data_IF_427652799515
#
_entry.id   IF_427652799515
#
_cell.length_a   1.000
_cell.length_b   1.000
_cell.length_c   1.000
_cell.angle_alpha   90.00
_cell.angle_beta   90.00
_cell.angle_gamma   90.00
#
_symmetry.space_group_name_H-M   'P 1'
#
loop_
_entity.id
_entity.type
_entity.pdbx_description
1 polymer ?
#
# COMPACT_ATOMS: atom_id res chain seq x y z
N UNK A 1 -6.59 11.82 90.28
CA UNK A 1 -7.49 11.28 89.73
C UNK A 1 -8.61 12.02 88.96
N UNK A 2 -8.04 12.02 87.62
CA UNK A 2 -8.81 12.16 86.27
C UNK A 2 -8.15 11.50 84.94
N UNK A 3 -9.00 10.58 84.44
CA UNK A 3 -8.13 9.74 83.37
C UNK A 3 -8.62 10.57 81.67
N UNK A 4 -7.38 10.44 81.24
CA UNK A 4 -7.68 10.49 79.93
C UNK A 4 -7.61 9.58 78.98
N UNK A 5 -8.88 9.70 78.03
CA UNK A 5 -9.64 8.43 77.52
C UNK A 5 -8.64 8.61 75.96
N UNK A 6 -7.68 7.83 75.55
CA UNK A 6 -7.16 7.93 74.23
C UNK A 6 -8.01 6.54 73.23
N UNK A 7 -9.09 7.69 72.52
CA UNK A 7 -9.79 6.60 71.60
C UNK A 7 -9.14 6.29 70.34
N UNK A 8 -8.32 5.10 70.15
CA UNK A 8 -7.92 4.59 69.38
C UNK A 8 -9.23 4.14 68.01
N UNK A 9 -9.13 5.11 66.91
CA UNK A 9 -9.89 4.75 65.85
C UNK A 9 -9.05 3.66 64.54
N UNK A 10 -9.75 2.12 64.92
CA UNK A 10 -9.68 1.53 63.69
C UNK A 10 -9.71 1.70 62.21
N UNK A 11 -8.83 2.06 61.53
CA UNK A 11 -9.41 2.81 60.22
C UNK A 11 -8.91 1.15 59.62
N UNK A 12 -9.86 0.52 59.35
CA UNK A 12 -9.76 -0.60 58.36
C UNK A 12 -9.79 0.04 56.83
N UNK A 13 -8.90 -0.42 56.31
CA UNK A 13 -8.25 -0.11 54.70
C UNK A 13 -8.73 -0.91 53.87
N UNK A 14 -9.94 -1.66 53.20
CA UNK A 14 -10.23 -3.12 52.08
C UNK A 14 -9.42 -2.41 50.89
N UNK A 15 -8.29 -2.70 50.64
CA UNK A 15 -7.60 -2.58 49.98
C UNK A 15 -8.73 -3.80 48.63
N UNK A 16 -9.42 -3.55 48.01
CA UNK A 16 -9.94 -4.16 46.48
C UNK A 16 -8.28 -4.22 45.63
N UNK A 17 -8.10 -5.49 45.74
CA UNK A 17 -7.17 -5.90 44.66
C UNK A 17 -7.91 -6.40 43.36
N UNK A 18 -8.10 -5.71 42.32
CA UNK A 18 -8.20 -5.51 41.05
C UNK A 18 -7.29 -6.36 40.45
N UNK A 19 -7.89 -7.64 40.37
CA UNK A 19 -6.59 -8.29 39.19
C UNK A 19 -6.52 -7.66 37.92
N UNK A 20 -5.43 -6.64 37.75
CA UNK A 20 -5.44 -6.17 36.33
C UNK A 20 -4.52 -7.76 35.58
N UNK A 21 -5.02 -8.32 34.43
CA UNK A 21 -4.44 -9.32 33.51
C UNK A 21 -3.39 -8.27 33.02
N UNK A 22 -2.44 -8.63 33.65
CA UNK A 22 -1.15 -8.57 32.89
C UNK A 22 -1.07 -9.72 31.97
N UNK A 23 -0.56 -8.87 30.61
CA UNK A 23 -0.50 -9.72 29.64
C UNK A 23 0.96 -10.56 29.81
N UNK A 24 0.87 -11.66 29.42
CA UNK A 24 1.56 -12.32 29.53
C UNK A 24 3.51 -12.07 29.07
N UNK A 25 3.82 -12.17 29.92
CA UNK A 25 5.57 -12.00 29.48
C UNK A 25 6.22 -12.49 28.50
N UNK A 26 5.73 -13.94 28.52
CA UNK A 26 6.31 -14.82 27.63
C UNK A 26 5.89 -14.93 26.27
N UNK A 27 5.34 -14.09 25.56
CA UNK A 27 5.40 -13.92 24.35
C UNK A 27 6.37 -12.69 24.05
N UNK A 28 7.74 -14.04 23.32
CA UNK A 28 8.78 -13.02 22.74
C UNK A 28 8.25 -12.51 21.60
N UNK A 29 8.05 -11.19 21.47
CA UNK A 29 7.81 -10.39 20.33
C UNK A 29 8.78 -11.19 18.90
N UNK A 30 7.75 -11.73 17.90
CA UNK A 30 9.38 -11.92 16.74
C UNK A 30 9.59 -11.05 16.78
N UNK A 31 10.68 -11.37 15.77
CA UNK A 31 12.18 -10.97 15.90
C UNK A 31 12.28 -9.84 13.88
N UNK A 32 10.64 -10.30 13.35
CA UNK A 32 10.16 -9.62 12.06
C UNK A 32 9.04 -8.97 12.50
N UNK A 33 8.77 -7.89 11.74
CA UNK A 33 7.17 -7.05 11.45
C UNK A 33 7.31 -6.66 9.58
N UNK A 34 6.21 -6.59 9.62
CA UNK A 34 5.17 -6.32 8.47
C UNK A 34 4.29 -5.26 8.63
N UNK A 35 3.69 -4.42 7.23
CA UNK A 35 2.89 -3.46 7.50
C UNK A 35 2.28 -3.20 6.15
N UNK A 36 1.08 -3.13 6.00
CA UNK A 36 0.52 -3.49 4.46
C UNK A 36 -0.45 -2.36 4.17
N UNK A 37 -0.70 -1.46 2.85
CA UNK A 37 -2.05 -0.94 2.84
C UNK A 37 -2.22 -1.22 1.32
N UNK A 38 -3.69 -1.26 1.10
CA UNK A 38 -4.58 -1.31 -0.15
C UNK A 38 -4.95 0.16 -0.63
N UNK A 39 -5.04 1.23 -0.08
CA UNK A 39 -4.97 2.33 -0.46
C UNK A 39 -5.92 3.45 0.56
N UNK A 40 -5.92 4.51 0.75
CA UNK A 40 -6.17 5.43 1.50
C UNK A 40 -7.78 6.29 0.72
N UNK A 41 -9.02 6.51 1.42
CA UNK A 41 -9.94 7.38 0.69
C UNK A 41 -11.41 6.86 1.40
N UNK A 42 -12.14 7.84 1.70
CA UNK A 42 -13.65 7.58 1.60
C UNK A 42 -14.31 6.66 1.52
N UNK A 43 -14.37 5.35 1.34
CA UNK A 43 -15.35 4.75 1.21
C UNK A 43 -16.43 4.65 1.96
N UNK A 44 -17.65 5.17 2.21
CA UNK A 44 -18.59 5.20 3.18
C UNK A 44 -19.25 3.55 3.12
N UNK A 45 -19.53 3.52 4.57
CA UNK A 45 -20.28 2.08 4.50
C UNK A 45 -21.47 2.00 3.81
N UNK A 46 -22.28 3.06 3.88
CA UNK A 46 -22.97 2.98 2.85
C UNK A 46 -23.17 2.02 1.65
N UNK A 47 -21.78 2.87 0.98
CA UNK A 47 -21.53 1.99 -0.28
C UNK A 47 -20.85 1.10 -0.42
N UNK A 48 -20.77 0.44 0.35
CA UNK A 48 -19.81 -0.99 0.77
C UNK A 48 -20.75 -1.84 1.01
N UNK A 49 -20.88 -2.92 0.41
CA UNK A 49 -21.87 -3.84 0.16
C UNK A 49 -20.79 -5.08 1.06
N UNK A 50 -21.45 -6.29 1.88
CA UNK A 50 -20.52 -6.93 2.70
C UNK A 50 -19.98 -7.81 2.20
N UNK A 51 -20.20 -8.33 1.01
CA UNK A 51 -19.20 -9.36 -0.29
C UNK A 51 -18.36 -8.41 -0.53
N UNK A 52 -18.61 -7.27 -1.14
CA UNK A 52 -17.56 -6.24 -1.05
C UNK A 52 -16.24 -5.55 -0.28
N UNK A 53 -16.97 -5.56 1.33
CA UNK A 53 -15.83 -5.69 2.62
C UNK A 53 -14.91 -7.28 3.04
N UNK A 54 -15.62 -8.24 2.65
CA UNK A 54 -14.80 -9.16 3.16
C UNK A 54 -14.32 -9.60 2.03
N UNK A 55 -14.37 -9.38 0.86
CA UNK A 55 -12.91 -9.48 -0.42
C UNK A 55 -12.12 -8.55 -0.37
N UNK A 56 -12.07 -7.19 0.31
CA UNK A 56 -10.95 -6.75 0.61
C UNK A 56 -10.57 -7.15 1.46
N UNK A 57 -11.20 -7.63 3.05
CA UNK A 57 -10.56 -8.10 4.26
C UNK A 57 -9.62 -9.32 3.74
N UNK A 58 -9.95 -10.48 2.90
CA UNK A 58 -9.83 -11.03 2.67
C UNK A 58 -8.18 -10.97 1.62
N UNK A 59 -8.43 -10.57 0.67
CA UNK A 59 -7.36 -9.63 -0.06
C UNK A 59 -5.98 -9.45 0.75
N UNK A 60 -6.55 -8.64 1.68
CA UNK A 60 -5.51 -7.55 2.64
C UNK A 60 -4.76 -8.63 3.52
N UNK A 61 -5.51 -9.70 4.28
CA UNK A 61 -4.83 -10.62 4.83
C UNK A 61 -4.44 -11.99 4.49
N UNK A 62 -4.30 -12.29 2.41
CA UNK A 62 -3.54 -13.27 2.06
C UNK A 62 -2.25 -12.51 1.82
N UNK A 63 -2.39 -11.47 1.63
CA UNK A 63 -1.26 -10.31 0.86
C UNK A 63 -0.61 -10.11 2.06
N UNK A 64 -0.51 -9.96 3.49
CA UNK A 64 -0.35 -10.33 4.80
C UNK A 64 0.55 -11.22 4.45
N UNK A 65 -0.43 -12.44 4.81
CA UNK A 65 0.13 -13.61 4.92
C UNK A 65 1.13 -14.30 4.18
N UNK A 66 1.52 -13.77 2.43
CA UNK A 66 2.36 -14.01 1.61
C UNK A 66 4.16 -13.41 2.84
N UNK A 67 3.75 -11.95 2.47
CA UNK A 67 5.26 -11.53 3.11
C UNK A 67 5.15 -11.85 4.31
N UNK A 68 4.69 -12.26 5.54
CA UNK A 68 4.87 -12.70 7.14
C UNK A 68 5.09 -14.11 6.95
N UNK A 69 4.98 -15.02 5.73
CA UNK A 69 5.44 -16.44 5.54
C UNK A 69 7.21 -16.40 5.34
N UNK A 70 7.40 -15.29 4.28
CA UNK A 70 8.77 -15.17 4.24
C UNK A 70 9.43 -14.82 5.09
N UNK A 71 9.13 -13.67 6.27
CA UNK A 71 9.67 -13.30 6.93
C UNK A 71 10.14 -14.28 8.10
N UNK A 72 8.90 -15.43 8.14
CA UNK A 72 8.67 -16.09 9.73
C UNK A 72 9.80 -17.34 8.85
N UNK A 73 9.76 -17.81 7.81
CA UNK A 73 10.78 -18.65 7.28
C UNK A 73 12.13 -18.13 7.52
N UNK A 74 12.43 -16.58 7.82
CA UNK A 74 13.66 -16.16 7.63
C UNK A 74 14.22 -15.67 6.13
N UNK A 75 13.57 -15.16 5.23
CA UNK A 75 13.99 -14.63 4.01
C UNK A 75 14.19 -13.08 4.45
N UNK A 76 14.33 -12.50 3.14
CA UNK A 76 14.75 -11.09 3.63
C UNK A 76 13.50 -10.33 3.56
N UNK A 77 13.43 -9.14 4.06
CA UNK A 77 12.77 -7.77 3.81
C UNK A 77 11.90 -7.13 2.77
N UNK A 78 12.82 -7.22 1.64
CA UNK A 78 13.31 -6.95 0.29
C UNK A 78 12.26 -7.79 -0.33
N UNK A 79 12.03 -9.20 0.21
CA UNK A 79 11.63 -10.19 -1.50
C UNK A 79 9.96 -10.53 -0.13
N UNK A 80 10.36 -10.21 1.02
CA UNK A 80 8.60 -9.83 1.80
C UNK A 80 7.96 -8.96 0.78
N UNK A 81 8.52 -7.56 0.35
CA UNK A 81 7.84 -6.15 -0.15
C UNK A 81 7.45 -6.24 -1.17
N UNK A 82 8.31 -7.40 -1.94
CA UNK A 82 7.97 -7.39 -3.43
C UNK A 82 7.09 -8.33 -3.65
N UNK A 83 7.27 -9.32 -2.85
CA UNK A 83 6.15 -10.53 -2.98
C UNK A 83 4.61 -10.11 -2.69
N UNK A 84 4.55 -9.81 -1.79
CA UNK A 84 3.21 -8.77 -0.77
C UNK A 84 2.52 -7.57 -1.64
N UNK A 85 3.31 -7.08 -2.58
CA UNK A 85 2.88 -5.83 -3.33
C UNK A 85 2.71 -6.84 -4.49
N UNK A 86 3.29 -7.83 -5.40
CA UNK A 86 3.25 -8.11 -6.39
C UNK A 86 1.89 -8.96 -6.31
N UNK A 87 1.41 -9.65 -5.04
CA UNK A 87 -0.31 -10.07 -5.37
C UNK A 87 -0.93 -8.53 -4.88
N UNK A 88 -1.35 -7.54 -4.27
CA UNK A 88 -1.64 -6.46 -4.59
C UNK A 88 -1.72 -5.95 -5.99
N UNK A 89 -0.63 -6.21 -6.77
CA UNK A 89 -0.67 -5.41 -7.90
C UNK A 89 -1.65 -6.58 -9.21
N UNK A 90 -1.82 -7.91 -8.61
CA UNK A 90 -2.09 -8.58 -9.41
C UNK A 90 -3.37 -9.04 -8.97
N UNK A 91 -3.72 -8.19 -7.65
CA UNK A 91 -4.92 -8.16 -7.75
C UNK A 91 -6.45 -6.69 -8.04
N UNK A 92 -7.74 -7.42 -8.77
CA UNK A 92 -8.39 -6.11 -9.44
C UNK A 92 -8.76 -5.15 -8.54
N UNK A 93 -9.27 -5.19 -7.39
CA UNK A 93 -9.60 -4.84 -6.18
C UNK A 93 -9.02 -3.39 -5.81
N UNK A 94 -7.20 -3.33 -5.87
CA UNK A 94 -6.72 -2.46 -5.41
C UNK A 94 -5.89 -1.75 -6.98
N UNK A 95 -5.92 -0.04 -6.85
CA UNK A 95 -5.00 0.81 -7.54
C UNK A 95 -4.06 0.46 -7.87
N UNK A 96 -3.52 -0.53 -8.36
CA UNK A 96 -2.14 -1.15 -8.80
C UNK A 96 -1.77 -2.33 -9.81
N UNK A 97 -1.16 -2.23 -10.64
CA UNK A 97 -1.35 -3.53 -11.96
C UNK A 97 -2.46 -3.62 -12.26
N UNK A 98 -2.94 -4.72 -12.27
CA UNK A 98 -4.44 -5.18 -12.61
C UNK A 98 -5.53 -4.82 -11.61
N UNK A 99 -6.11 -3.53 -12.15
CA UNK A 99 -7.08 -3.12 -11.48
C UNK A 99 -6.51 -1.40 -11.28
N UNK A 100 -5.13 -0.69 -11.92
CA UNK A 100 -5.67 0.58 -11.72
C UNK A 100 -6.29 1.45 -12.65
N UNK A 101 -5.97 2.74 -12.25
CA UNK A 101 -7.22 3.72 -12.30
C UNK A 101 -7.06 4.33 -13.98
N UNK A 102 -7.80 4.76 -14.90
CA UNK A 102 -7.75 5.26 -15.92
C UNK A 102 -7.05 6.49 -16.24
N UNK A 103 -6.13 6.70 -17.01
CA UNK A 103 -5.81 8.10 -17.20
C UNK A 103 -7.38 8.89 -17.98
N UNK A 104 -6.89 10.40 -18.39
CA UNK A 104 -8.14 10.85 -19.27
C UNK A 104 -7.91 10.29 -20.27
N UNK A 105 -7.03 9.40 -21.17
CA UNK A 105 -6.95 8.86 -22.54
C UNK A 105 -7.55 7.62 -22.26
N UNK A 106 -8.03 7.18 -21.41
CA UNK A 106 -8.14 5.64 -21.08
C UNK A 106 -7.10 4.92 -21.21
N UNK A 107 -6.17 5.12 -20.95
CA UNK A 107 -4.77 4.09 -20.56
C UNK A 107 -4.82 3.56 -18.99
N UNK A 108 -3.84 2.79 -19.16
CA UNK A 108 -3.47 2.72 -17.54
C UNK A 108 -1.77 2.99 -17.76
N UNK A 109 -1.29 3.67 -16.85
CA UNK A 109 -0.14 4.00 -16.18
C UNK A 109 0.68 3.50 -15.02
N UNK A 110 1.21 3.28 -14.94
CA UNK A 110 1.65 2.50 -13.54
C UNK A 110 2.91 2.97 -12.81
N UNK A 111 2.89 3.43 -11.96
CA UNK A 111 4.22 4.13 -11.06
C UNK A 111 4.62 3.14 -9.99
N UNK A 112 5.70 2.68 -9.62
CA UNK A 112 6.01 2.36 -8.24
C UNK A 112 7.23 2.43 -7.64
N UNK A 113 7.87 2.08 -6.15
CA UNK A 113 9.43 2.19 -5.72
C UNK A 113 9.66 1.06 -4.78
N UNK A 114 10.57 1.32 -4.52
CA UNK A 114 11.34 0.42 -3.71
C UNK A 114 12.44 0.83 -3.19
N UNK A 115 12.85 0.64 -1.64
CA UNK A 115 13.70 1.20 -1.07
C UNK A 115 14.75 0.00 -0.19
N UNK A 116 15.87 0.49 -0.06
CA UNK A 116 16.28 -0.58 1.33
C UNK A 116 16.86 0.08 1.88
N UNK A 117 16.56 0.24 3.56
CA UNK A 117 17.22 1.03 4.34
C UNK A 117 18.50 0.47 4.97
N UNK A 118 19.36 -0.80 4.67
CA UNK A 118 20.26 -1.15 4.91
C UNK A 118 21.43 -0.31 4.22
N UNK A 119 21.22 -0.27 2.91
CA UNK A 119 22.53 0.22 1.67
C UNK A 119 21.74 0.93 1.15
N UNK A 120 20.35 1.59 1.56
CA UNK A 120 20.16 2.72 1.00
C UNK A 120 19.73 3.00 -0.64
N UNK A 121 19.97 1.72 -1.10
CA UNK A 121 20.05 1.28 -2.58
C UNK A 121 18.04 1.85 -3.11
N UNK A 122 17.90 2.23 -4.24
CA UNK A 122 16.32 2.87 -4.48
C UNK A 122 15.96 2.55 -5.70
N UNK A 123 14.68 2.00 -6.05
CA UNK A 123 14.99 1.90 -7.56
C UNK A 123 12.80 2.20 -7.98
N UNK A 124 13.12 3.02 -9.10
CA UNK A 124 11.71 3.38 -9.21
C UNK A 124 11.53 3.24 -10.57
N UNK A 125 9.87 2.80 -11.74
CA UNK A 125 9.36 3.22 -12.66
C UNK A 125 8.02 4.12 -12.24
N UNK A 126 8.06 5.14 -13.47
CA UNK A 126 7.06 5.76 -13.51
C UNK A 126 6.36 5.75 -14.95
N UNK A 127 5.15 5.90 -15.26
CA UNK A 127 4.22 5.75 -16.47
C UNK A 127 4.44 4.94 -17.14
N UNK A 128 4.67 3.67 -16.39
CA UNK A 128 5.09 2.18 -17.65
C UNK A 128 3.19 1.90 -17.62
N UNK A 129 3.44 1.08 -18.73
CA UNK A 129 2.13 0.60 -19.93
C UNK A 129 1.79 -0.94 -19.72
N UNK A 130 3.05 -1.81 -19.72
CA UNK A 130 3.10 -3.26 -20.30
C UNK A 130 3.63 -3.92 -19.47
N UNK A 131 4.31 -3.09 -18.26
CA UNK A 131 4.94 -4.15 -16.80
C UNK A 131 3.70 -4.71 -16.34
N UNK A 132 3.72 -6.39 -15.93
CA UNK A 132 2.56 -6.56 -15.33
C UNK A 132 2.89 -6.24 -13.83
N UNK A 133 4.06 -6.54 -13.12
CA UNK A 133 4.36 -5.84 -12.03
C UNK A 133 5.38 -4.88 -11.38
N UNK A 134 4.79 -3.35 -11.87
CA UNK A 134 5.41 -1.99 -11.51
C UNK A 134 6.70 -2.43 -10.30
N UNK A 135 6.42 -2.93 -9.23
CA UNK A 135 7.16 -3.24 -8.13
C UNK A 135 8.32 -3.55 -8.48
N UNK A 136 8.17 -5.04 -8.98
CA UNK A 136 9.10 -5.76 -9.50
C UNK A 136 10.03 -4.87 -10.65
N UNK A 137 9.68 -4.22 -11.73
CA UNK A 137 10.79 -3.43 -12.89
C UNK A 137 11.59 -1.96 -11.55
N UNK A 138 10.59 -1.97 -10.33
CA UNK A 138 11.25 -1.27 -9.62
C UNK A 138 12.21 -1.60 -8.73
N UNK A 139 12.59 -2.73 -8.07
CA UNK A 139 13.59 -3.46 -7.28
C UNK A 139 14.62 -3.80 -8.82
N UNK A 140 14.53 -4.24 -10.51
CA UNK A 140 15.22 -4.72 -11.70
C UNK A 140 15.85 -3.57 -11.38
N UNK A 141 15.50 -2.48 -11.56
CA UNK A 141 16.12 -1.13 -11.42
C UNK A 141 16.87 -0.33 -10.44
N UNK A 142 17.34 -0.73 -9.29
CA UNK A 142 17.86 -1.53 -8.10
C UNK A 142 18.53 -1.87 -8.48
N UNK A 143 18.85 -2.98 -8.29
CA UNK A 143 19.52 -4.19 -8.08
C UNK A 143 20.46 -4.51 -9.82
N UNK A 144 19.76 -4.28 -11.03
CA UNK A 144 20.14 -4.65 -12.17
C UNK A 144 20.73 -3.37 -12.95
N UNK A 145 20.65 -2.07 -12.32
CA UNK A 145 21.12 -0.66 -13.64
C UNK A 145 22.09 0.23 -12.06
N UNK A 146 22.54 0.71 -12.79
CA UNK A 146 23.22 2.26 -12.33
C UNK A 146 22.30 3.21 -11.71
N UNK A 147 21.25 2.77 -12.00
CA UNK A 147 20.21 4.28 -12.11
C UNK A 147 18.89 3.89 -10.83
N UNK A 148 18.90 4.78 -10.66
CA UNK A 148 17.57 4.96 -9.11
C UNK A 148 16.03 4.51 -10.14
N UNK A 149 16.01 5.41 -11.61
CA UNK A 149 14.48 5.92 -11.69
C UNK A 149 14.42 5.90 -13.14
N UNK A 150 13.74 4.84 -13.78
CA UNK A 150 13.60 4.92 -15.38
C UNK A 150 11.97 4.94 -15.59
N UNK A 151 11.35 6.00 -16.44
CA UNK A 151 10.11 6.41 -16.56
C UNK A 151 9.86 5.51 -18.19
N UNK A 152 8.46 5.80 -18.90
CA UNK A 152 7.60 5.17 -19.86
C UNK A 152 8.51 4.24 -20.75
N UNK A 153 8.65 4.33 -21.89
CA UNK A 153 9.09 3.38 -22.71
C UNK A 153 10.76 2.48 -22.47
N UNK A 154 11.47 3.72 -22.00
CA UNK A 154 12.84 3.20 -21.55
C UNK A 154 12.63 2.10 -20.54
N UNK A 155 11.63 2.69 -19.54
CA UNK A 155 11.57 1.36 -18.40
C UNK A 155 11.17 0.33 -18.53
N UNK A 156 9.93 0.48 -19.54
CA UNK A 156 9.63 -1.12 -20.02
C UNK A 156 10.57 -2.44 -20.58
N UNK A 157 11.11 -1.11 -21.70
CA UNK A 157 12.08 -2.14 -22.78
C UNK A 157 13.61 -2.72 -21.74
N UNK A 158 14.24 -1.73 -20.18
CA UNK A 158 14.96 -2.22 -19.51
C UNK A 158 14.08 -3.75 -18.66
N UNK A 159 12.92 -3.60 -18.24
CA UNK A 159 12.09 -4.05 -17.81
C UNK A 159 12.04 -5.78 -18.23
N UNK A 160 11.99 -5.55 -20.23
CA UNK A 160 12.06 -6.44 -20.50
C UNK A 160 13.38 -7.19 -21.14
N UNK A 161 14.33 -6.62 -20.94
CA UNK A 161 15.49 -6.94 -20.86
C UNK A 161 16.17 -7.22 -19.61
N UNK A 162 15.05 -7.91 -18.37
CA UNK A 162 15.49 -8.05 -17.19
C UNK A 162 15.15 -9.68 -16.99
N UNK A 163 14.45 -9.51 -18.29
CA UNK A 163 13.08 -11.10 -18.08
C UNK A 163 11.51 -11.24 -17.21
N UNK A 164 11.13 -9.34 -17.16
CA UNK A 164 10.11 -9.59 -16.25
C UNK A 164 8.55 -9.59 -17.61
N UNK A 165 7.94 -9.85 -16.57
CA UNK A 165 6.39 -9.96 -17.45
C UNK A 165 5.90 -8.87 -17.97
N UNK A 166 6.16 -8.57 -19.58
CA UNK A 166 5.62 -7.61 -20.36
C UNK A 166 4.23 -7.90 -20.80
N UNK A 167 3.31 -7.55 -20.62
CA UNK A 167 1.96 -8.16 -20.93
C UNK A 167 1.25 -7.02 -21.89
N UNK A 168 -0.02 -7.52 -22.63
CA UNK A 168 -1.01 -6.66 -23.19
C UNK A 168 -1.79 -5.39 -22.35
N UNK A 169 -1.68 -4.09 -22.96
CA UNK A 169 -2.36 -2.97 -21.77
C UNK A 169 -3.53 -3.52 -20.99
N UNK A 170 -4.53 -4.17 -21.76
CA UNK A 170 -5.91 -4.91 -21.59
C UNK A 170 -5.96 -5.41 -19.98
N UNK A 171 -4.72 -6.06 -20.00
CA UNK A 171 -4.50 -6.90 -18.82
C UNK A 171 -4.74 -6.13 -17.44
N UNK A 172 -4.39 -4.69 -17.48
CA UNK A 172 -5.19 -3.61 -16.17
C UNK A 172 -6.51 -3.69 -16.22
N UNK A 173 -7.23 -4.03 -17.21
CA UNK A 173 -8.34 -3.51 -17.49
C UNK A 173 -9.44 -4.02 -16.77
N UNK A 174 -10.36 -3.20 -15.64
CA UNK A 174 -11.42 -3.71 -14.99
C UNK A 174 -12.40 -2.84 -15.63
N UNK A 175 -13.74 -3.06 -15.70
CA UNK A 175 -15.02 -2.42 -15.94
C UNK A 175 -15.32 -1.94 -14.85
N UNK A 176 -15.38 -1.89 -13.86
CA UNK A 176 -15.62 -1.07 -12.79
C UNK A 176 -14.62 -0.11 -12.84
N UNK A 177 -13.27 0.23 -12.92
CA UNK A 177 -12.70 1.49 -13.04
C UNK A 177 -12.82 2.37 -14.55
N UNK A 178 -13.18 1.23 -15.46
CA UNK A 178 -13.04 1.93 -16.83
C UNK A 178 -14.78 2.79 -17.05
N UNK A 179 -16.03 2.70 -16.12
CA UNK A 179 -17.07 3.11 -15.90
C UNK A 179 -17.09 4.55 -14.90
N UNK A 180 -15.71 4.26 -13.81
CA UNK A 180 -15.67 5.14 -12.83
C UNK A 180 -15.30 6.28 -13.69
N UNK A 181 -14.47 6.34 -15.07
CA UNK A 181 -13.80 7.13 -16.06
C UNK A 181 -14.45 7.79 -16.71
N UNK A 182 -15.54 7.13 -17.45
CA UNK A 182 -16.35 7.62 -18.08
C UNK A 182 -17.20 8.49 -17.10
N UNK A 183 -18.07 8.24 -16.05
CA UNK A 183 -18.55 9.10 -15.18
C UNK A 183 -17.94 10.22 -14.73
N UNK A 184 -16.90 10.41 -14.54
CA UNK A 184 -15.77 11.50 -14.44
C UNK A 184 -15.94 12.43 -15.75
N UNK A 185 -16.00 12.23 -17.06
CA UNK A 185 -15.67 12.58 -18.07
C UNK A 185 -16.69 13.09 -18.15
N UNK A 186 -18.19 12.51 -18.21
CA UNK A 186 -19.20 12.61 -18.52
C UNK A 186 -19.77 14.16 -17.44
N UNK A 187 -19.22 14.35 -15.89
CA UNK A 187 -19.47 15.42 -14.61
C UNK A 187 -18.84 16.53 -15.60
N UNK A 188 -17.18 16.25 -16.03
CA UNK A 188 -16.46 16.91 -16.60
C UNK A 188 -17.04 17.97 -17.60
N UNK A 189 -17.31 17.16 -18.27
CA UNK A 189 -18.45 17.68 -19.68
C UNK A 189 -19.37 18.55 -19.67
N UNK A 190 -20.20 17.98 -18.51
CA UNK A 190 -21.48 19.06 -18.16
C UNK A 190 -20.80 20.30 -16.96
N UNK A 191 -19.94 20.12 -16.33
CA UNK A 191 -19.43 21.33 -15.40
C UNK A 191 -18.38 22.19 -16.87
N UNK A 192 -17.70 21.77 -17.46
CA UNK A 192 -17.41 22.60 -18.35
C UNK A 192 -18.51 23.91 -19.73
N UNK A 193 -19.99 23.40 -18.90
CA UNK A 193 -21.30 24.58 -20.02
C UNK A 193 -21.54 25.43 -19.03
N UNK A 194 -20.97 24.59 -17.72
CA UNK A 194 -21.60 25.86 -16.09
C UNK A 194 -20.54 26.09 -15.18
N UNK A 195 -19.85 27.38 -15.45
CA UNK A 195 -18.94 28.32 -14.97
C UNK A 195 -18.58 27.98 -13.50
N UNK A 196 -18.34 26.82 -12.75
CA UNK A 196 -18.00 26.63 -11.46
C UNK A 196 -17.08 25.81 -11.01
N UNK A 197 -15.81 26.29 -10.71
CA UNK A 197 -15.10 25.16 -10.19
C UNK A 197 -15.22 24.88 -8.85
N UNK A 198 -15.26 23.19 -8.48
CA UNK A 198 -15.43 22.67 -8.03
C UNK A 198 -14.11 21.31 -8.11
N UNK A 199 -13.23 21.40 -7.45
CA UNK A 199 -12.11 20.24 -7.38
C UNK A 199 -12.99 18.97 -6.64
N UNK A 200 -13.44 18.52 -7.24
CA UNK A 200 -13.90 16.81 -6.84
C UNK A 200 -13.01 16.17 -5.88
N UNK A 201 -13.25 15.46 -4.88
CA UNK A 201 -12.47 14.45 -4.16
C UNK A 201 -11.85 13.17 -5.10
N UNK A 202 -10.87 13.38 -5.77
CA UNK A 202 -10.29 12.12 -5.99
C UNK A 202 -9.63 11.18 -5.39
N UNK A 203 -10.04 10.28 -5.89
CA UNK A 203 -9.78 8.96 -4.66
C UNK A 203 -8.58 8.69 -5.36
N UNK A 204 -7.67 8.47 -4.08
CA UNK A 204 -6.34 7.87 -4.65
C UNK A 204 -5.83 6.28 -3.75
N UNK A 205 -5.96 5.82 -4.90
CA UNK A 205 -5.72 4.07 -4.08
C UNK A 205 -4.24 3.94 -4.32
N UNK A 206 -3.83 3.43 -3.72
CA UNK A 206 -2.09 3.29 -3.81
C UNK A 206 -1.67 1.90 -2.96
N UNK A 207 -0.99 0.96 -3.26
CA UNK A 207 -1.28 -0.33 -2.21
C UNK A 207 1.05 -0.03 -2.01
N UNK A 208 1.21 -0.10 -0.43
CA UNK A 208 2.65 -0.36 0.11
C UNK A 208 2.69 -1.41 0.95
N UNK A 209 4.11 -1.67 1.40
CA UNK A 209 4.21 -2.72 2.25
C UNK A 209 5.53 -2.31 2.85
N UNK A 210 5.72 -2.54 4.13
CA UNK A 210 6.90 -2.06 4.52
C UNK A 210 7.06 -3.57 5.48
N UNK A 211 8.56 -4.06 5.32
CA UNK A 211 8.95 -4.87 6.13
C UNK A 211 10.28 -4.94 6.91
N UNK A 212 10.32 -5.44 8.21
CA UNK A 212 11.58 -5.49 8.99
C UNK A 212 11.71 -6.93 8.87
N UNK A 213 12.83 -7.39 9.01
CA UNK A 213 13.74 -9.14 8.92
C UNK A 213 14.24 -9.04 10.20
N UNK A 214 14.38 -10.57 10.51
CA UNK A 214 15.22 -10.67 11.33
C UNK A 214 16.73 -10.32 11.61
N UNK A 215 17.02 -10.05 10.20
CA UNK A 215 18.55 -9.15 10.71
C UNK A 215 18.86 -7.91 10.42
N UNK A 216 17.23 -7.28 11.29
CA UNK A 216 17.40 -5.50 11.30
C UNK A 216 17.11 -5.43 9.78
N UNK A 217 17.11 -5.49 9.09
CA UNK A 217 16.76 -4.58 7.48
C UNK A 217 15.35 -4.20 7.33
N UNK A 218 15.07 -2.98 7.38
CA UNK A 218 14.10 -2.00 6.56
C UNK A 218 13.94 -2.19 5.68
N UNK A 219 13.17 -2.58 4.58
CA UNK A 219 12.54 -2.46 3.13
C UNK A 219 11.10 -1.61 3.18
N UNK A 220 10.83 -0.68 2.62
CA UNK A 220 9.22 -0.42 1.77
C UNK A 220 9.23 -0.12 0.43
N UNK A 221 7.89 -0.25 -0.06
CA UNK A 221 7.86 -0.49 -1.57
C UNK A 221 6.48 0.02 -1.31
N UNK A 222 6.36 0.84 -2.58
CA UNK A 222 4.81 1.15 -3.47
C UNK A 222 4.57 1.19 -4.74
N UNK A 223 3.28 0.66 -4.99
CA UNK A 223 2.89 0.77 -5.89
C UNK A 223 1.28 1.67 -6.13
N UNK A 224 1.54 1.93 -7.93
CA UNK A 224 -0.18 2.84 -7.79
C UNK A 224 -0.46 2.64 -9.53
N UNK A 225 -1.73 2.61 -9.75
CA UNK A 225 -1.91 3.26 -11.23
C UNK A 225 -2.26 4.89 -11.44
N UNK A 226 -2.04 5.77 -9.66
CA UNK A 226 -2.40 7.20 -9.87
C UNK A 226 -3.83 7.43 -9.91
N UNK A 227 -3.98 8.51 -10.45
CA UNK A 227 -5.43 9.11 -9.68
C UNK A 227 -6.41 8.68 -11.53
N UNK A 228 -7.51 8.35 -11.46
CA UNK A 228 -8.72 8.25 -12.06
C UNK A 228 -8.46 9.62 -12.56
N UNK A 229 -8.73 9.79 -14.41
CA UNK A 229 -8.73 10.87 -15.26
C UNK A 229 -7.61 11.84 -15.01
N UNK A 230 -6.22 11.21 -14.49
CA UNK A 230 -4.98 11.93 -14.70
C UNK A 230 -4.73 12.07 -15.91
N UNK A 231 -3.86 13.50 -16.23
CA UNK A 231 -3.39 13.97 -17.79
C UNK A 231 -1.98 13.83 -17.79
N UNK A 232 -1.80 14.13 -19.33
CA UNK A 232 -0.27 14.42 -19.73
C UNK A 232 0.59 13.43 -18.51
N UNK A 233 0.98 12.22 -18.68
CA UNK A 233 1.80 11.24 -17.57
C UNK A 233 1.95 11.66 -16.34
N UNK A 234 0.97 12.22 -15.84
CA UNK A 234 1.25 12.96 -14.30
C UNK A 234 2.07 11.62 -13.61
N UNK A 235 2.67 11.94 -13.21
CA UNK A 235 3.52 10.97 -11.87
C UNK A 235 3.14 11.42 -10.16
N UNK A 236 2.83 10.52 -9.64
CA UNK A 236 2.41 11.04 -8.11
C UNK A 236 3.89 10.84 -7.31
N UNK A 237 2.94 10.90 -6.14
CA UNK A 237 4.45 10.51 -5.00
C UNK A 237 5.06 9.27 -4.94
N UNK A 238 3.76 8.17 -5.52
CA UNK A 238 4.94 6.81 -5.36
C UNK A 238 5.89 6.61 -6.59
N UNK A 239 6.36 6.21 -7.09
CA UNK A 239 8.06 6.34 -7.76
C UNK A 239 8.69 7.25 -7.55
N UNK A 240 9.15 8.41 -6.38
CA UNK A 240 9.41 9.52 -5.67
C UNK A 240 10.06 9.19 -4.34
N UNK A 241 10.95 8.76 -4.33
CA UNK A 241 11.89 8.32 -3.51
C UNK A 241 12.04 9.63 -2.10
N UNK A 242 11.38 8.89 -0.80
CA UNK A 242 11.11 10.32 -0.05
C UNK A 242 9.90 10.84 -0.15
N UNK A 243 9.21 10.85 -0.98
CA UNK A 243 7.46 10.96 -0.49
C UNK A 243 6.64 9.90 -0.20
N UNK A 244 6.83 8.41 -1.26
CA UNK A 244 5.79 7.28 -1.66
C UNK A 244 5.80 6.44 -0.51
#
# INVERSE_FOLDING_TARGET
MKWLIILCTHFIILISCESSKKADPDQQKPAYAIAIHGGAGTIEKKDMDSLTETAYINALNEALTIGENILKSGGKSIDAVESTIRFLEDNPLFNAGKGAVFTHDGTNELDASIMSGDSQLAGAVGSVTTVKNPISAARAVMEKSDHVMMIGKGAELFAASCGLDIVDPSYFYTKTRWEGLQKILLEDDKKSKSSGDTKGKKKHGTVGCVALDRHGNIVAGTSTGGMTNKRYNRIGDSPIIGAG
#
